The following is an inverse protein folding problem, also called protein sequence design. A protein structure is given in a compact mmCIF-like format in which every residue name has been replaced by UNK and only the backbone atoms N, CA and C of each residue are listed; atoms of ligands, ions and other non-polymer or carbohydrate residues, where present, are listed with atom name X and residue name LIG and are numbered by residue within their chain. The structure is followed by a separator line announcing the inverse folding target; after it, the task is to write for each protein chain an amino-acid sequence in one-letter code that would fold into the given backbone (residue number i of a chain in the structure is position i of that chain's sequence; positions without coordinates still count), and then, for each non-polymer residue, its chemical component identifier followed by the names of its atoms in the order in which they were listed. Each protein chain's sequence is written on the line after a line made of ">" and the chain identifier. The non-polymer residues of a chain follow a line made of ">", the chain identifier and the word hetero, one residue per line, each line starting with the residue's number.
data_IF_315206822214
#
_entry.id   IF_315206822214
#
_cell.length_a   1.000
_cell.length_b   1.000
_cell.length_c   1.000
_cell.angle_alpha   90.00
_cell.angle_beta   90.00
_cell.angle_gamma   90.00
#
_symmetry.space_group_name_H-M   'P 1'
#
loop_
_entity.id
_entity.type
_entity.pdbx_description
1 polymer ?
#
# COMPACT_ATOMS: atom_id res chain seq x y z
N UNK A 1 -7.36 0.23 13.50
CA UNK A 1 -9.08 0.65 12.90
C UNK A 1 -8.98 0.53 12.30
N UNK A 2 -9.95 -0.10 11.24
CA UNK A 2 -10.71 0.10 9.59
C UNK A 2 -11.23 1.06 9.40
N UNK A 3 -11.67 1.74 8.35
CA UNK A 3 -12.80 2.49 7.79
C UNK A 3 -14.51 1.27 8.02
N UNK A 4 -15.21 2.22 8.27
CA UNK A 4 -16.59 1.07 8.83
C UNK A 4 -16.68 0.21 7.84
N UNK A 5 -16.46 -0.37 6.34
CA UNK A 5 -16.71 -0.95 5.30
C UNK A 5 -15.44 -1.89 5.33
N UNK A 6 -14.02 -1.36 5.62
CA UNK A 6 -13.12 -1.91 5.67
C UNK A 6 -12.50 -2.03 4.52
N UNK A 7 -12.63 -0.32 3.60
CA UNK A 7 -11.76 -0.11 2.60
C UNK A 7 -10.36 0.26 2.70
N UNK A 8 -10.16 0.16 3.98
CA UNK A 8 -8.61 1.34 3.99
C UNK A 8 -7.62 0.92 3.21
N UNK A 9 -8.07 -0.78 2.31
CA UNK A 9 -7.11 -1.09 1.36
C UNK A 9 -6.89 -0.19 0.24
N UNK A 10 -8.29 0.48 -0.03
CA UNK A 10 -7.81 1.40 -1.41
C UNK A 10 -7.10 2.65 -0.84
N UNK A 11 -6.84 3.11 0.39
CA UNK A 11 -6.43 4.43 0.68
C UNK A 11 -5.29 4.38 1.26
N UNK A 12 -4.77 2.87 1.21
CA UNK A 12 -3.07 2.44 1.74
C UNK A 12 -1.78 2.52 0.83
N UNK A 13 -1.97 2.65 -0.71
CA UNK A 13 -1.15 3.77 -1.51
C UNK A 13 -0.91 5.08 -1.35
N UNK A 14 -1.89 5.61 -1.19
CA UNK A 14 -2.42 7.28 -0.72
C UNK A 14 -1.97 7.73 0.44
N UNK A 15 -2.18 6.98 1.41
CA UNK A 15 -1.24 7.22 2.92
C UNK A 15 0.15 7.64 2.65
N UNK A 16 0.27 6.87 1.78
CA UNK A 16 1.88 6.29 1.44
C UNK A 16 2.74 7.42 0.51
N UNK A 17 1.89 8.10 -0.30
CA UNK A 17 1.97 8.98 -1.08
C UNK A 17 2.70 8.53 -2.29
N UNK A 18 1.87 6.90 -2.88
CA UNK A 18 2.46 6.07 -4.30
C UNK A 18 1.13 7.22 -5.10
N UNK A 19 0.13 7.60 -4.79
CA UNK A 19 -0.58 8.02 -5.65
C UNK A 19 -1.57 9.55 -4.92
N UNK A 20 -1.86 9.97 -5.96
CA UNK A 20 -2.81 11.23 -5.10
C UNK A 20 -4.42 10.66 -4.72
N UNK A 21 -5.29 10.97 -4.46
CA UNK A 21 -6.38 10.59 -3.70
C UNK A 21 -7.55 11.09 -4.90
N UNK A 22 -7.30 12.73 -5.91
CA UNK A 22 -7.70 13.34 -6.91
C UNK A 22 -7.56 11.61 -7.94
N UNK A 23 -6.20 10.93 -8.00
CA UNK A 23 -6.39 10.13 -9.40
C UNK A 23 -6.95 9.01 -8.95
N UNK A 24 -7.11 8.60 -7.54
CA UNK A 24 -8.31 7.24 -6.97
C UNK A 24 -10.02 7.73 -7.58
N UNK A 25 -10.07 8.90 -7.93
CA UNK A 25 -11.64 9.37 -7.76
C UNK A 25 -11.78 9.84 -8.91
N UNK A 26 -10.59 10.11 -10.32
CA UNK A 26 -10.90 10.78 -11.74
C UNK A 26 -10.41 9.27 -12.35
N UNK A 27 -10.02 8.33 -11.74
CA UNK A 27 -10.16 6.82 -12.10
C UNK A 27 -8.39 6.54 -13.14
N UNK A 28 -8.12 7.63 -13.14
CA UNK A 28 -7.00 7.48 -13.93
C UNK A 28 -5.55 6.60 -13.22
N UNK A 29 -5.50 6.11 -11.79
CA UNK A 29 -5.48 5.18 -11.05
C UNK A 29 -6.98 3.59 -10.95
N UNK A 30 -6.55 2.47 -11.57
CA UNK A 30 -7.17 1.24 -11.61
C UNK A 30 -7.32 0.56 -10.17
N UNK A 31 -8.07 -0.31 -10.04
CA UNK A 31 -7.58 -1.45 -9.07
C UNK A 31 -6.92 -2.13 -9.39
N UNK A 32 -6.30 -2.72 -10.26
CA UNK A 32 -5.25 -3.01 -10.62
C UNK A 32 -3.90 -2.39 -10.38
N UNK A 33 -3.99 -1.51 -10.47
CA UNK A 33 -2.56 -0.20 -10.03
C UNK A 33 -2.99 -0.49 -8.42
N UNK A 34 -3.67 -0.16 -7.73
CA UNK A 34 -3.88 -0.14 -6.49
C UNK A 34 -3.74 -1.58 -5.88
N UNK A 35 -3.65 -2.91 -6.62
CA UNK A 35 -3.49 -4.12 -6.17
C UNK A 35 -2.33 -4.36 -6.54
N UNK A 36 -1.08 -3.52 -6.96
CA UNK A 36 -0.04 -3.69 -7.20
C UNK A 36 0.97 -2.90 -6.45
N UNK A 37 0.36 -1.86 -6.24
CA UNK A 37 0.81 -0.93 -5.03
C UNK A 37 0.85 -1.31 -3.49
N UNK A 38 0.05 -2.14 -3.21
CA UNK A 38 -0.53 -3.05 -1.95
C UNK A 38 0.72 -3.95 -1.97
N UNK A 39 0.56 -5.12 -2.85
CA UNK A 39 2.01 -5.74 -2.90
C UNK A 39 3.38 -5.75 -2.63
N UNK A 40 3.42 -4.31 -3.58
CA UNK A 40 4.60 -3.68 -3.29
C UNK A 40 5.00 -3.09 -1.90
N UNK A 41 4.02 -2.45 -1.22
CA UNK A 41 3.79 -2.13 0.06
C UNK A 41 4.34 -3.56 1.00
N UNK A 42 3.38 -4.63 0.69
CA UNK A 42 3.60 -5.62 1.50
C UNK A 42 4.99 -6.06 1.50
N UNK A 43 6.11 -6.32 0.19
CA UNK A 43 6.93 -6.86 -0.06
C UNK A 43 7.86 -5.85 0.90
N UNK A 44 7.48 -4.74 0.66
CA UNK A 44 8.92 -3.76 1.90
C UNK A 44 8.47 -3.99 2.99
N UNK A 45 7.58 -4.36 3.82
CA UNK A 45 7.24 -4.46 4.71
C UNK A 45 7.77 -5.87 5.20
N UNK A 46 7.70 -6.73 4.63
CA UNK A 46 8.32 -8.40 4.65
C UNK A 46 10.08 -8.36 4.89
N UNK A 47 10.32 -7.32 3.89
CA UNK A 47 11.87 -7.23 3.69
C UNK A 47 12.37 -6.57 5.05
N UNK A 48 11.78 -5.29 5.65
CA UNK A 48 12.31 -5.08 7.10
C UNK A 48 11.73 -5.61 7.66
N UNK A 49 10.95 -6.77 7.72
CA UNK A 49 10.82 -7.66 9.03
C UNK A 49 12.10 -8.73 8.67
N UNK A 50 12.47 -9.22 7.75
CA UNK A 50 13.30 -10.06 7.70
C UNK A 50 14.89 -9.30 7.74
N UNK A 51 14.84 -7.91 7.63
CA UNK A 51 16.24 -7.24 7.79
C UNK A 51 16.53 -7.17 9.76
N UNK A 52 15.51 -7.26 10.39
CA UNK A 52 15.22 -7.13 11.92
C UNK A 52 15.46 -8.62 12.58
N UNK A 53 15.27 -8.79 11.65
CA UNK A 53 14.96 -10.62 12.39
C UNK A 53 16.85 -11.22 12.25
N UNK A 54 17.52 -10.23 10.92
CA UNK A 54 18.62 -11.06 10.98
C UNK A 54 19.72 -9.63 10.71
N UNK A 55 20.36 -9.33 11.53
CA UNK A 55 20.84 -8.22 11.92
C UNK A 55 22.67 -8.42 11.72
N UNK A 56 22.98 -9.36 10.87
CA UNK A 56 24.12 -10.06 10.68
C UNK A 56 24.18 -9.70 9.07
N UNK A 57 23.51 -8.82 8.32
CA UNK A 57 23.71 -8.67 6.86
C UNK A 57 24.35 -7.10 6.83
#
# INVERSE_FOLDING_TARGET
>A
MSLPNGEDWLLRPVAKGMCGFERLKDGSVDLADIALMNEALDVIAENAAIQQQNPIC
#
